data_IF_728516845316
#
_entry.id   IF_728516845316
#
_cell.length_a   1.000
_cell.length_b   1.000
_cell.length_c   1.000
_cell.angle_alpha   90.00
_cell.angle_beta   90.00
_cell.angle_gamma   90.00
#
_symmetry.space_group_name_H-M   'P 1'
#
loop_
_entity.id
_entity.type
_entity.pdbx_description
1 polymer ?
#
# COMPACT_ATOMS: atom_id res chain seq x y z
N UNK A 1 17.27 -20.45 18.77
CA UNK A 1 15.77 -21.09 18.66
C UNK A 1 15.24 -20.17 18.84
N UNK A 2 14.08 -21.02 17.66
CA UNK A 2 12.71 -19.99 17.35
C UNK A 2 11.79 -20.28 17.74
N UNK A 3 10.95 -19.94 18.98
CA UNK A 3 9.75 -20.77 19.46
C UNK A 3 8.90 -19.72 18.71
N UNK A 4 8.10 -20.33 17.98
CA UNK A 4 6.66 -19.56 17.74
C UNK A 4 5.44 -19.17 18.67
N UNK A 5 4.75 -17.78 18.70
CA UNK A 5 4.00 -17.58 19.16
C UNK A 5 2.43 -17.59 18.99
N UNK A 6 1.61 -18.70 19.29
CA UNK A 6 0.49 -18.90 19.03
C UNK A 6 -0.26 -17.82 19.38
N UNK A 7 -1.41 -17.17 18.21
CA UNK A 7 -2.45 -16.30 18.44
C UNK A 7 -3.32 -17.10 18.47
N UNK A 8 -4.35 -17.37 19.98
CA UNK A 8 -5.82 -17.46 20.06
C UNK A 8 -6.68 -16.65 19.60
N UNK A 9 -6.94 -16.39 18.53
CA UNK A 9 -8.25 -15.42 18.02
C UNK A 9 -9.40 -15.90 19.10
N UNK A 10 -10.36 -14.79 19.98
CA UNK A 10 -11.46 -14.99 20.58
C UNK A 10 -12.63 -14.57 19.70
N UNK A 11 -13.56 -15.64 19.71
CA UNK A 11 -14.66 -15.35 19.53
C UNK A 11 -15.75 -14.38 19.84
N UNK A 12 -16.51 -13.65 18.58
CA UNK A 12 -17.35 -13.27 18.59
C UNK A 12 -18.52 -13.39 18.67
N UNK A 13 -19.76 -12.93 19.68
CA UNK A 13 -20.57 -13.70 20.07
C UNK A 13 -21.91 -12.54 19.06
N UNK A 14 -22.36 -13.30 18.42
CA UNK A 14 -23.62 -12.62 17.62
C UNK A 14 -25.05 -13.00 18.68
N UNK A 15 -25.54 -11.76 18.66
CA UNK A 15 -26.79 -11.68 19.02
C UNK A 15 -27.85 -11.32 18.25
N UNK A 16 -29.05 -12.19 17.35
CA UNK A 16 -29.88 -12.01 16.88
C UNK A 16 -30.81 -11.21 17.25
N UNK A 17 -31.55 -10.81 16.42
CA UNK A 17 -32.79 -9.50 16.95
C UNK A 17 -33.61 -9.04 15.66
N UNK A 18 -34.46 -9.31 16.00
CA UNK A 18 -35.42 -9.04 14.21
C UNK A 18 -36.55 -7.56 14.57
N UNK A 19 -35.90 -7.09 13.19
CA UNK A 19 -36.77 -6.12 12.56
C UNK A 19 -37.44 -4.91 13.55
N UNK A 20 -37.12 -3.51 12.63
CA UNK A 20 -37.67 -2.07 13.04
C UNK A 20 -36.71 -1.12 12.27
N UNK A 21 -36.84 -0.77 11.13
CA UNK A 21 -36.27 0.42 10.57
C UNK A 21 -35.71 1.52 11.46
N UNK A 22 -34.42 1.73 11.55
CA UNK A 22 -33.80 2.78 12.42
C UNK A 22 -32.79 2.92 12.03
N UNK A 23 -32.55 4.21 11.08
CA UNK A 23 -31.02 4.70 10.68
C UNK A 23 -29.81 4.13 11.12
N UNK A 24 -29.41 3.44 10.52
CA UNK A 24 -27.46 3.31 11.21
C UNK A 24 -27.04 4.47 11.17
N UNK A 25 -27.21 4.68 12.18
CA UNK A 25 -25.91 5.94 13.14
C UNK A 25 -24.87 5.03 12.45
N UNK A 26 -23.96 5.49 11.83
CA UNK A 26 -22.25 5.04 11.28
C UNK A 26 -21.68 5.23 12.92
N UNK A 27 -21.34 4.09 13.17
CA UNK A 27 -20.21 3.59 14.51
C UNK A 27 -19.28 4.20 14.06
N UNK A 28 -18.76 5.69 14.65
CA UNK A 28 -17.48 6.36 14.71
C UNK A 28 -16.70 5.36 15.50
N UNK A 29 -15.62 5.52 14.09
CA UNK A 29 -14.38 4.66 14.69
C UNK A 29 -13.60 4.91 16.05
N UNK A 30 -13.55 3.90 16.88
CA UNK A 30 -12.79 4.55 18.23
C UNK A 30 -11.34 4.80 17.69
N UNK A 31 -10.77 5.85 18.04
CA UNK A 31 -9.38 6.43 18.11
C UNK A 31 -8.76 5.02 18.81
N UNK A 32 -7.66 5.24 17.68
CA UNK A 32 -6.08 3.82 18.63
C UNK A 32 -5.53 4.95 18.79
N UNK A 33 -4.67 4.67 20.05
CA UNK A 33 -3.39 5.02 19.88
C UNK A 33 -2.38 4.26 19.24
N UNK A 34 -1.27 5.47 18.56
CA UNK A 34 -0.31 5.14 17.43
C UNK A 34 1.12 5.63 18.34
N UNK A 35 2.01 4.41 18.65
CA UNK A 35 3.88 4.74 18.83
C UNK A 35 4.74 4.37 18.62
N UNK A 36 5.81 4.99 18.41
CA UNK A 36 6.71 4.93 17.61
C UNK A 36 7.39 3.55 18.36
N UNK A 37 7.79 2.23 17.34
CA UNK A 37 8.52 1.08 17.93
C UNK A 37 10.09 1.61 18.55
N UNK A 38 10.32 0.87 19.29
CA UNK A 38 11.30 0.85 20.22
C UNK A 38 12.17 -0.31 20.13
N UNK A 39 12.96 0.23 18.86
CA UNK A 39 14.26 -0.62 18.16
C UNK A 39 15.68 -0.22 19.01
N UNK A 40 16.20 -1.79 19.78
CA UNK A 40 17.14 -1.94 19.47
C UNK A 40 18.29 -2.61 18.79
N UNK A 41 19.18 -1.23 18.19
CA UNK A 41 20.26 -1.70 17.34
C UNK A 41 21.94 -1.70 17.81
N UNK A 42 21.81 -2.00 19.07
CA UNK A 42 23.23 -2.12 19.99
C UNK A 42 22.85 -3.82 20.15
N UNK A 43 24.36 -4.38 20.31
CA UNK A 43 24.26 -6.20 20.82
C UNK A 43 23.52 -5.90 22.26
N UNK A 44 23.30 -6.20 22.64
CA UNK A 44 22.64 -6.93 24.25
C UNK A 44 23.32 -7.80 25.07
N UNK A 45 23.93 -7.48 25.81
CA UNK A 45 24.53 -8.38 26.97
C UNK A 45 23.31 -9.20 27.43
N UNK A 46 24.14 -10.90 27.37
CA UNK A 46 22.96 -11.68 27.92
C UNK A 46 22.32 -11.32 29.35
N UNK A 47 23.08 -10.78 30.15
CA UNK A 47 22.70 -10.81 31.48
C UNK A 47 21.35 -9.39 31.58
N UNK A 48 21.37 -8.62 30.21
CA UNK A 48 20.65 -7.24 30.24
C UNK A 48 18.97 -8.06 29.61
N UNK A 49 18.85 -9.42 28.89
CA UNK A 49 17.59 -9.74 27.87
C UNK A 49 16.87 -9.67 28.73
N UNK A 50 16.41 -10.39 29.83
CA UNK A 50 15.32 -10.48 30.39
C UNK A 50 15.14 -9.22 31.05
N UNK A 51 15.98 -7.95 31.31
CA UNK A 51 15.00 -7.17 31.91
C UNK A 51 14.68 -6.11 30.68
N UNK A 52 15.67 -6.03 29.48
CA UNK A 52 14.94 -5.32 28.19
C UNK A 52 13.94 -5.78 27.96
N UNK A 53 13.44 -7.31 27.84
CA UNK A 53 12.24 -7.93 27.49
C UNK A 53 11.00 -7.49 27.98
N UNK A 54 11.34 -7.50 30.25
CA UNK A 54 10.65 -7.05 30.75
C UNK A 54 9.78 -5.52 30.46
N UNK A 55 10.94 -5.00 29.63
CA UNK A 55 10.33 -3.54 29.97
C UNK A 55 9.32 -2.85 28.79
N UNK A 56 9.76 -4.23 27.30
CA UNK A 56 9.33 -3.84 26.30
C UNK A 56 7.82 -4.44 26.49
N UNK A 57 7.92 -5.57 27.01
CA UNK A 57 6.15 -5.96 27.45
C UNK A 57 5.56 -4.81 27.95
N UNK A 58 6.27 -4.24 29.20
CA UNK A 58 5.63 -3.20 30.25
C UNK A 58 5.35 -1.95 28.93
N UNK A 59 6.40 -1.68 27.88
CA UNK A 59 5.62 -0.41 26.77
C UNK A 59 4.18 -1.06 26.17
N UNK A 60 4.19 -2.56 25.71
CA UNK A 60 3.09 -3.41 25.01
C UNK A 60 1.75 -3.00 25.89
N UNK A 61 2.34 -3.18 27.28
CA UNK A 61 0.76 -3.05 28.14
C UNK A 61 0.36 -1.46 28.29
N UNK A 62 1.06 -0.41 27.99
CA UNK A 62 0.73 0.58 28.40
C UNK A 62 -0.05 1.37 27.08
N UNK A 63 0.48 0.87 26.40
CA UNK A 63 -0.43 0.89 24.68
C UNK A 63 -1.98 0.52 25.08
N UNK A 64 -1.89 -0.92 25.62
CA UNK A 64 -3.15 -1.71 25.55
C UNK A 64 -3.79 -0.88 26.65
N UNK A 65 -3.72 -0.34 27.74
CA UNK A 65 -3.93 0.17 28.75
C UNK A 65 -4.81 1.61 27.98
N UNK A 66 -3.83 2.00 27.21
CA UNK A 66 -4.64 3.78 26.92
C UNK A 66 -5.56 3.77 25.89
N UNK A 67 -5.40 2.59 25.07
CA UNK A 67 -6.63 2.06 23.66
C UNK A 67 -7.84 2.18 24.76
N UNK A 68 -7.84 1.03 25.80
CA UNK A 68 -9.05 0.40 26.46
C UNK A 68 -9.87 2.20 27.34
N UNK A 69 -8.40 2.71 27.81
CA UNK A 69 -9.25 4.23 28.26
C UNK A 69 -9.98 5.25 27.36
N UNK A 70 -8.93 4.87 26.18
CA UNK A 70 -10.07 5.87 24.89
C UNK A 70 -11.07 5.54 24.43
N UNK A 71 -10.97 3.64 24.60
CA UNK A 71 -12.93 3.43 24.35
C UNK A 71 -13.39 3.30 25.08
N UNK A 72 -13.14 3.46 26.96
CA UNK A 72 -13.90 3.65 27.77
C UNK A 72 -14.34 5.51 28.07
N UNK A 73 -13.63 6.32 27.27
CA UNK A 73 -13.94 7.40 27.85
C UNK A 73 -14.52 8.11 26.27
N UNK A 74 -15.79 7.47 25.46
CA UNK A 74 -16.05 7.90 24.27
C UNK A 74 -17.47 9.12 24.32
N UNK A 75 -17.03 10.42 24.13
CA UNK A 75 -18.18 11.37 24.69
C UNK A 75 -17.91 12.11 26.13
N UNK A 76 -16.80 11.81 26.63
CA UNK A 76 -16.43 12.50 27.75
C UNK A 76 -14.98 13.34 27.84
N UNK A 77 -14.95 14.21 28.50
CA UNK A 77 -14.17 15.29 28.81
C UNK A 77 -13.43 16.36 27.93
N UNK A 78 -14.00 16.56 27.17
CA UNK A 78 -14.14 17.47 25.73
C UNK A 78 -12.33 17.31 25.05
N UNK A 79 -12.13 18.35 24.36
CA UNK A 79 -11.34 18.33 23.43
C UNK A 79 -10.09 17.65 23.53
N UNK A 80 -9.82 17.94 24.63
CA UNK A 80 -8.53 18.01 24.84
C UNK A 80 -8.00 16.71 25.51
N UNK A 81 -8.89 15.88 26.48
CA UNK A 81 -9.29 14.61 27.20
C UNK A 81 -7.92 14.05 27.01
N UNK A 82 -8.25 13.16 26.27
CA UNK A 82 -7.28 12.45 25.43
C UNK A 82 -5.88 12.39 25.69
N UNK A 83 -5.48 13.84 24.62
CA UNK A 83 -4.13 14.86 25.00
C UNK A 83 -3.40 14.16 26.27
N UNK A 84 -4.10 14.77 27.37
CA UNK A 84 -4.06 15.33 28.37
C UNK A 84 -3.90 14.10 29.71
N UNK A 85 -5.14 13.51 29.68
CA UNK A 85 -5.25 12.14 30.74
C UNK A 85 -4.69 10.80 30.06
N UNK A 86 -4.16 10.92 28.84
CA UNK A 86 -4.33 9.10 28.27
C UNK A 86 -2.21 9.82 27.50
N UNK A 87 -2.23 10.48 26.67
CA UNK A 87 -1.27 10.34 25.56
C UNK A 87 -0.13 11.03 26.77
N UNK A 88 -0.20 12.16 27.55
CA UNK A 88 0.57 12.52 27.98
C UNK A 88 0.95 11.41 29.67
N UNK A 89 0.25 11.12 30.42
CA UNK A 89 0.65 9.81 30.96
C UNK A 89 1.54 8.55 30.34
N UNK A 90 1.31 8.24 29.22
CA UNK A 90 1.69 7.40 28.47
C UNK A 90 3.27 7.61 27.52
N UNK A 91 3.29 9.08 27.36
CA UNK A 91 4.42 9.29 27.07
C UNK A 91 5.53 9.00 28.15
N UNK A 92 4.90 9.74 29.25
CA UNK A 92 5.86 9.84 30.68
C UNK A 92 6.47 7.89 31.27
N UNK A 93 5.22 7.05 30.89
CA UNK A 93 5.49 6.18 30.84
C UNK A 93 6.48 4.97 30.33
N UNK A 94 6.06 5.57 28.89
CA UNK A 94 7.08 5.26 27.72
C UNK A 94 8.97 5.41 28.21
N UNK A 95 8.52 6.90 28.24
CA UNK A 95 10.14 7.23 28.42
C UNK A 95 10.97 7.02 29.60
N UNK A 96 10.19 6.30 30.83
CA UNK A 96 10.18 5.92 31.91
C UNK A 96 11.17 4.32 31.12
N UNK A 97 10.11 3.45 30.70
CA UNK A 97 10.79 1.90 29.84
C UNK A 97 11.54 2.20 29.18
N UNK A 98 11.85 3.35 28.41
CA UNK A 98 13.10 3.38 27.58
C UNK A 98 14.10 3.80 27.70
N UNK A 99 14.21 4.02 28.83
CA UNK A 99 15.64 4.72 29.62
C UNK A 99 15.86 3.47 30.65
N UNK A 100 15.05 2.91 30.99
CA UNK A 100 15.30 1.53 32.16
C UNK A 100 16.30 0.37 30.48
N UNK A 101 15.57 0.47 29.32
CA UNK A 101 16.42 -0.18 28.35
C UNK A 101 18.15 -0.01 28.12
N UNK A 102 18.16 1.29 28.43
CA UNK A 102 18.98 1.98 27.75
C UNK A 102 20.60 1.90 29.01
N UNK A 103 19.70 2.03 30.53
CA UNK A 103 20.49 1.89 31.51
C UNK A 103 20.96 0.48 31.74
N UNK A 104 19.76 -0.42 31.57
CA UNK A 104 20.24 -2.32 31.43
C UNK A 104 21.31 -2.76 30.71
N UNK A 105 21.33 -2.14 29.76
CA UNK A 105 22.15 -2.35 28.37
C UNK A 105 24.08 -1.81 28.74
N UNK A 106 23.30 -0.29 29.35
CA UNK A 106 24.76 -0.09 30.08
C UNK A 106 25.75 -0.51 31.25
N UNK A 107 24.81 -1.10 31.90
CA UNK A 107 25.42 -2.11 33.00
C UNK A 107 26.80 -2.55 32.37
N UNK A 108 26.68 -3.35 31.16
CA UNK A 108 27.63 -4.54 30.74
C UNK A 108 27.97 -3.78 29.33
N UNK A 109 27.99 -2.97 28.65
CA UNK A 109 28.13 -2.13 27.57
C UNK A 109 28.04 -1.10 27.34
N UNK A 110 28.32 -0.70 26.41
CA UNK A 110 27.93 0.77 25.92
C UNK A 110 26.84 1.49 26.02
N UNK A 111 26.60 2.41 26.36
CA UNK A 111 25.07 3.14 26.60
C UNK A 111 24.79 3.27 25.35
N UNK A 112 23.39 2.93 24.44
CA UNK A 112 22.75 3.17 23.59
C UNK A 112 22.20 4.37 24.02
N UNK A 113 21.85 5.35 22.46
CA UNK A 113 21.57 6.44 22.58
C UNK A 113 19.76 5.79 21.83
N UNK A 114 18.73 5.71 22.41
CA UNK A 114 17.48 5.01 21.44
C UNK A 114 16.97 6.39 21.36
N UNK A 115 17.35 7.52 21.75
CA UNK A 115 16.00 8.75 21.61
C UNK A 115 14.96 8.16 22.51
N UNK A 116 14.87 8.45 23.62
CA UNK A 116 13.58 8.05 24.68
C UNK A 116 12.70 9.10 24.44
N UNK A 117 13.06 10.23 24.08
CA UNK A 117 11.99 11.80 24.24
C UNK A 117 11.29 11.72 22.87
N UNK A 118 11.74 11.19 21.67
CA UNK A 118 11.58 11.11 20.32
C UNK A 118 10.36 10.03 20.19
N UNK A 119 10.80 8.66 21.22
CA UNK A 119 10.52 6.98 20.69
C UNK A 119 8.72 7.07 22.09
N UNK A 120 8.64 8.32 23.20
CA UNK A 120 7.99 8.45 23.84
C UNK A 120 6.79 8.86 23.32
N UNK A 121 6.60 9.33 22.14
CA UNK A 121 5.21 10.60 21.94
C UNK A 121 4.61 9.70 21.03
N UNK A 122 3.58 9.11 21.50
CA UNK A 122 2.02 9.29 21.07
C UNK A 122 1.26 9.71 20.16
N UNK A 123 0.94 9.39 19.40
CA UNK A 123 -0.42 10.25 18.80
C UNK A 123 -1.73 9.80 18.46
N UNK A 124 -2.80 10.04 18.13
CA UNK A 124 -3.90 8.93 17.51
C UNK A 124 -4.32 8.51 16.69
N UNK A 125 -4.69 7.71 16.12
CA UNK A 125 -5.58 7.39 14.81
C UNK A 125 -6.69 7.44 14.56
N UNK A 126 -7.60 8.60 14.50
CA UNK A 126 -8.69 9.27 14.69
C UNK A 126 -9.83 8.19 13.98
N UNK A 127 -9.57 7.11 13.23
CA UNK A 127 -10.09 6.51 11.94
C UNK A 127 -10.71 5.15 12.23
N UNK A 128 -9.71 4.56 13.92
CA UNK A 128 -10.17 3.28 14.53
C UNK A 128 -9.45 2.13 14.00
N UNK A 129 -8.26 2.45 12.79
CA UNK A 129 -7.53 1.57 12.11
C UNK A 129 -7.05 0.39 13.32
N UNK A 130 -7.12 -0.77 13.21
CA UNK A 130 -5.83 -1.41 13.96
C UNK A 130 -5.03 -1.31 14.07
N UNK A 131 -4.26 -1.84 15.21
CA UNK A 131 -2.71 -1.28 15.37
C UNK A 131 -2.55 -2.48 14.28
N UNK A 132 -1.64 -1.61 13.35
CA UNK A 132 -0.44 -1.91 12.44
C UNK A 132 0.90 -2.19 12.49
N UNK A 133 0.53 -3.76 12.45
CA UNK A 133 1.88 -4.28 12.87
C UNK A 133 3.10 -3.67 11.50
N UNK A 134 3.39 -2.42 11.87
CA UNK A 134 4.94 -2.37 11.27
C UNK A 134 5.84 -3.18 11.32
N UNK A 135 5.51 -3.84 10.53
CA UNK A 135 7.23 -5.08 10.15
C UNK A 135 8.20 -3.90 9.88
N UNK A 136 9.22 -4.25 10.05
CA UNK A 136 10.82 -3.60 10.18
C UNK A 136 10.81 -2.93 8.98
N UNK A 137 11.33 -1.60 9.31
CA UNK A 137 12.30 -1.21 7.76
C UNK A 137 13.85 -2.14 7.87
N UNK A 138 13.26 -2.50 6.32
CA UNK A 138 14.70 -3.49 5.95
C UNK A 138 15.97 -2.74 6.41
N UNK A 139 16.73 -3.45 6.83
CA UNK A 139 18.12 -2.68 6.51
C UNK A 139 18.31 -1.57 5.53
N UNK A 140 19.31 -0.59 5.72
CA UNK A 140 19.47 0.35 4.63
C UNK A 140 20.11 0.01 3.81
N UNK A 141 19.85 0.20 2.53
CA UNK A 141 20.67 0.09 1.30
C UNK A 141 21.83 0.42 1.25
N UNK A 142 22.44 -1.06 0.85
CA UNK A 142 23.65 -1.52 1.19
C UNK A 142 24.83 -0.22 0.04
N UNK A 143 24.24 0.94 -0.32
CA UNK A 143 24.62 1.44 -1.58
C UNK A 143 24.67 3.18 -1.04
N UNK A 144 24.88 3.83 -0.04
CA UNK A 144 25.47 4.88 0.23
C UNK A 144 24.33 6.23 -0.41
N UNK A 145 22.81 5.42 -0.54
CA UNK A 145 22.42 6.86 -0.55
C UNK A 145 20.79 6.15 0.11
N UNK A 146 20.45 7.57 1.08
CA UNK A 146 19.72 6.92 2.29
C UNK A 146 18.61 7.52 1.71
N UNK A 147 17.30 6.60 1.98
CA UNK A 147 15.93 6.19 1.75
C UNK A 147 14.90 8.20 2.11
N UNK A 148 14.59 8.76 1.05
CA UNK A 148 14.27 10.00 0.86
C UNK A 148 12.86 9.81 1.96
N UNK A 149 12.26 8.64 1.77
CA UNK A 149 10.92 8.71 2.54
C UNK A 149 10.34 7.39 2.01
N UNK A 150 9.99 7.05 2.67
CA UNK A 150 9.02 5.58 3.05
C UNK A 150 7.08 5.28 3.25
N UNK A 151 7.20 6.48 3.56
CA UNK A 151 5.81 6.82 3.39
C UNK A 151 5.05 8.01 3.59
N UNK A 152 4.07 8.39 3.96
CA UNK A 152 2.91 9.69 3.48
C UNK A 152 3.27 10.52 4.65
N UNK A 153 3.96 10.34 6.07
CA UNK A 153 4.33 10.98 7.17
C UNK A 153 4.47 11.99 7.42
N UNK A 154 5.59 12.99 6.26
CA UNK A 154 6.51 13.95 6.09
C UNK A 154 5.78 14.41 4.97
N UNK A 155 5.30 14.05 4.22
CA UNK A 155 4.10 14.97 2.97
C UNK A 155 3.32 15.87 3.80
N UNK A 156 3.54 16.99 2.70
CA UNK A 156 2.55 18.35 2.62
C UNK A 156 1.13 18.26 1.88
N UNK A 157 1.40 17.06 0.90
CA UNK A 157 -0.03 16.90 0.25
C UNK A 157 -1.36 16.01 1.12
N UNK A 158 -1.97 16.41 0.58
CA UNK A 158 -3.53 16.06 1.32
C UNK A 158 -3.36 14.41 1.15
N UNK A 159 -4.18 13.06 1.99
CA UNK A 159 -3.92 12.19 1.52
C UNK A 159 -4.47 11.58 0.39
N UNK A 160 -5.11 10.46 -0.11
CA UNK A 160 -5.27 10.17 -1.30
C UNK A 160 -6.22 9.67 -0.97
N UNK A 161 -7.99 9.63 -1.31
CA UNK A 161 -9.37 9.47 -1.23
C UNK A 161 -9.57 7.74 -1.89
N UNK A 162 -8.85 7.58 -2.60
CA UNK A 162 -9.35 6.66 -3.95
C UNK A 162 -9.62 6.83 -5.40
N UNK A 163 -10.19 8.53 -5.01
CA UNK A 163 -10.53 8.66 -6.59
C UNK A 163 -9.60 9.64 -7.10
N UNK A 164 -9.52 9.63 -8.58
CA UNK A 164 -8.46 10.12 -9.69
C UNK A 164 -7.88 11.43 -9.25
N UNK A 165 -7.73 12.13 -8.10
CA UNK A 165 -7.33 13.41 -7.86
C UNK A 165 -5.86 13.13 -7.78
N UNK A 166 -4.99 14.04 -8.42
CA UNK A 166 -3.73 14.77 -8.24
C UNK A 166 -3.50 15.40 -7.27
N UNK A 167 -1.78 15.53 -6.93
CA UNK A 167 -1.32 16.17 -5.92
C UNK A 167 -1.68 15.58 -4.85
N UNK A 168 -1.87 14.47 -4.38
CA UNK A 168 -2.23 13.52 -3.07
C UNK A 168 -0.74 13.26 -2.79
N UNK A 169 -0.77 12.31 -1.47
CA UNK A 169 0.02 11.35 -0.88
C UNK A 169 -0.55 9.91 -0.73
N UNK A 170 -0.44 8.95 -1.46
CA UNK A 170 -0.75 7.51 -1.29
C UNK A 170 0.01 6.80 -0.46
N UNK A 171 -0.81 6.53 0.93
CA UNK A 171 0.04 5.89 2.19
C UNK A 171 -0.56 4.48 1.68
N UNK A 172 -1.41 4.33 0.57
CA UNK A 172 -1.15 2.68 0.62
C UNK A 172 -0.04 1.57 0.37
N UNK A 173 0.08 0.62 0.77
CA UNK A 173 1.38 -0.05 1.08
C UNK A 173 1.54 -0.76 -0.35
N UNK A 174 2.76 -0.99 -1.18
CA UNK A 174 2.83 -1.86 -2.64
C UNK A 174 2.24 -2.57 -2.74
N UNK A 175 2.17 -3.83 -1.14
CA UNK A 175 1.43 -5.32 -1.54
C UNK A 175 2.68 -6.68 -1.59
N UNK A 176 2.21 -7.67 -2.02
CA UNK A 176 3.24 -8.44 -2.13
C UNK A 176 3.57 -8.71 -3.74
N UNK A 177 5.26 -8.88 -3.39
CA UNK A 177 5.84 -9.20 -4.63
C UNK A 177 5.76 -10.11 -5.43
N UNK A 178 5.46 -10.93 -6.61
CA UNK A 178 5.32 -12.32 -7.17
C UNK A 178 6.99 -12.38 -7.37
N UNK A 179 7.32 -14.17 -6.85
CA UNK A 179 8.52 -14.52 -7.94
C UNK A 179 9.30 -13.97 -9.13
N UNK A 180 10.33 -13.71 -9.61
CA UNK A 180 11.01 -13.30 -10.89
C UNK A 180 10.05 -14.22 -12.03
N UNK A 181 10.18 -15.65 -11.60
CA UNK A 181 9.63 -16.62 -12.49
C UNK A 181 8.37 -16.50 -12.53
N UNK A 182 7.44 -15.75 -11.80
CA UNK A 182 5.66 -15.66 -11.54
C UNK A 182 5.06 -14.37 -11.92
N UNK A 183 6.35 -13.50 -11.94
CA UNK A 183 5.76 -11.94 -12.21
C UNK A 183 5.36 -12.04 -13.71
N UNK A 184 4.18 -11.14 -14.04
CA UNK A 184 3.29 -10.82 -15.08
C UNK A 184 4.27 -10.55 -16.15
N UNK A 185 4.11 -10.78 -17.38
CA UNK A 185 4.74 -10.48 -18.97
C UNK A 185 3.23 -9.82 -19.66
N UNK A 186 3.55 -8.76 -20.79
CA UNK A 186 2.38 -8.41 -21.73
C UNK A 186 3.14 -8.26 -22.84
N UNK A 187 2.18 -8.60 -23.91
CA UNK A 187 3.15 -8.12 -25.32
C UNK A 187 2.09 -8.42 -26.46
N UNK A 188 2.14 -7.07 -26.80
CA UNK A 188 1.11 -7.10 -28.22
C UNK A 188 1.97 -7.76 -29.54
N UNK A 189 0.89 -8.92 -29.69
CA UNK A 189 1.44 -9.73 -30.34
C UNK A 189 0.76 -9.47 -32.29
N UNK A 190 -0.56 -9.00 -32.47
CA UNK A 190 -0.84 -8.06 -33.59
C UNK A 190 -1.18 -6.78 -33.24
N UNK A 191 -1.10 -6.20 -33.95
CA UNK A 191 -1.47 -4.89 -33.91
C UNK A 191 -1.44 -4.24 -36.03
N UNK A 192 -2.50 -3.61 -36.46
CA UNK A 192 -2.12 -2.97 -37.58
C UNK A 192 -1.16 -1.71 -37.60
N UNK A 193 -0.34 -1.86 -38.96
CA UNK A 193 0.93 -0.57 -38.99
C UNK A 193 -0.34 0.78 -38.95
N UNK A 194 -1.19 0.86 -39.90
CA UNK A 194 -1.66 1.90 -40.22
C UNK A 194 -3.53 1.60 -40.90
N UNK A 195 -4.33 2.64 -40.44
CA UNK A 195 -5.79 2.32 -40.52
C UNK A 195 -6.21 3.89 -40.85
N UNK A 196 -7.07 4.02 -41.24
CA UNK A 196 -8.13 5.24 -41.57
C UNK A 196 -8.19 5.60 -40.51
N UNK A 197 -9.03 7.07 -40.49
CA UNK A 197 -9.85 7.94 -39.44
C UNK A 197 -11.06 6.93 -39.13
N UNK A 198 -11.64 6.79 -38.13
CA UNK A 198 -12.93 5.93 -38.11
C UNK A 198 -12.93 4.84 -37.82
N UNK A 199 -12.12 4.04 -39.12
CA UNK A 199 -11.75 2.80 -38.85
C UNK A 199 -11.69 1.97 -37.81
N UNK A 200 -12.79 0.86 -37.38
CA UNK A 200 -11.91 0.15 -36.05
C UNK A 200 -11.28 -0.54 -36.60
N UNK A 201 -10.49 -1.34 -35.63
CA UNK A 201 -9.22 -2.22 -35.55
C UNK A 201 -9.28 -3.28 -34.29
N UNK A 202 -8.28 -3.89 -34.22
CA UNK A 202 -7.84 -5.21 -33.34
C UNK A 202 -6.53 -4.57 -32.61
N UNK A 203 -6.48 -4.88 -31.70
CA UNK A 203 -5.04 -4.99 -30.85
C UNK A 203 -5.13 -6.61 -30.23
N UNK A 204 -3.97 -7.33 -30.73
CA UNK A 204 -4.15 -9.01 -29.85
C UNK A 204 -3.04 -8.82 -28.80
N UNK A 205 -3.52 -8.76 -26.88
CA UNK A 205 -2.57 -8.78 -26.54
C UNK A 205 -2.71 -10.16 -25.67
N UNK A 206 -1.57 -10.44 -25.53
CA UNK A 206 -0.96 -11.54 -24.74
C UNK A 206 -0.92 -11.08 -23.53
N UNK A 207 -0.86 -12.07 -22.39
CA UNK A 207 -0.73 -12.20 -20.85
C UNK A 207 -0.09 -13.10 -20.45
N UNK A 208 0.66 -13.43 -19.40
CA UNK A 208 1.21 -14.56 -18.98
C UNK A 208 1.63 -13.95 -17.42
N UNK A 209 0.99 -14.89 -16.42
CA UNK A 209 0.71 -14.56 -15.04
C UNK A 209 0.63 -13.61 -14.19
N UNK A 210 -0.48 -13.36 -15.07
CA UNK A 210 -1.42 -12.32 -14.35
C UNK A 210 -3.11 -12.86 -14.44
N UNK A 211 -3.55 -13.03 -13.30
CA UNK A 211 -4.69 -13.12 -13.01
C UNK A 211 -5.79 -11.53 -13.06
N UNK A 212 -7.00 -11.82 -13.79
CA UNK A 212 -7.35 -10.70 -14.31
C UNK A 212 -8.70 -10.67 -13.56
N UNK A 213 -8.69 -10.37 -12.16
CA UNK A 213 -10.01 -10.68 -11.90
C UNK A 213 -10.15 -9.52 -10.63
N UNK A 214 -8.96 -8.68 -10.55
CA UNK A 214 -9.16 -7.38 -9.73
C UNK A 214 -9.02 -5.78 -10.20
N UNK A 215 -10.14 -5.12 -10.03
CA UNK A 215 -9.91 -4.07 -10.51
C UNK A 215 -11.21 -3.02 -10.15
N UNK A 216 -10.59 -2.78 -8.33
CA UNK A 216 -11.44 -1.55 -8.67
C UNK A 216 -11.76 0.05 -9.19
N UNK A 217 -12.63 0.35 -9.56
CA UNK A 217 -13.02 1.03 -10.47
C UNK A 217 -12.86 2.36 -9.85
N UNK A 218 -11.53 3.17 -10.43
CA UNK A 218 -11.17 4.30 -10.40
C UNK A 218 -12.36 5.47 -10.29
N UNK A 219 -13.25 5.33 -10.81
CA UNK A 219 -14.46 6.57 -10.80
C UNK A 219 -15.48 6.33 -9.95
N UNK A 220 -15.33 5.28 -8.72
CA UNK A 220 -15.83 4.64 -7.50
C UNK A 220 -15.03 4.64 -6.59
N UNK A 221 -13.86 5.43 -6.10
CA UNK A 221 -13.15 5.13 -5.12
C UNK A 221 -12.52 4.42 -4.97
N UNK A 222 -11.70 3.66 -5.90
CA UNK A 222 -10.94 2.06 -5.85
C UNK A 222 -9.27 2.36 -6.40
N UNK A 223 -9.29 3.59 -6.64
CA UNK A 223 -7.98 4.14 -7.41
C UNK A 223 -6.74 4.39 -6.26
N UNK A 224 -5.81 3.36 -6.38
CA UNK A 224 -4.92 3.36 -5.46
C UNK A 224 -5.04 2.78 -3.68
N UNK A 225 -6.40 2.09 -4.15
CA UNK A 225 -7.08 1.70 -1.98
C UNK A 225 -6.24 0.72 -1.91
N UNK A 226 -6.40 -0.71 -3.22
CA UNK A 226 -5.86 -1.84 -2.55
C UNK A 226 -4.41 -2.09 -2.38
N UNK A 227 -3.55 -2.77 -1.68
CA UNK A 227 -2.14 -3.01 -2.32
C UNK A 227 -2.09 -4.43 -3.20
N UNK A 228 -0.62 -4.51 -3.70
CA UNK A 228 -0.88 -5.97 -4.60
C UNK A 228 -0.64 -7.02 -3.76
N UNK A 229 -1.88 -7.81 -4.44
CA UNK A 229 -1.99 -9.39 -3.92
C UNK A 229 -1.75 -10.75 -4.74
N UNK A 230 -1.47 -11.58 -3.95
CA UNK A 230 -0.55 -12.88 -4.61
C UNK A 230 -2.33 -14.11 -5.03
N UNK A 231 -2.19 -14.97 -6.00
CA UNK A 231 -3.04 -15.93 -5.75
C UNK A 231 -2.43 -17.01 -6.70
N UNK A 232 -2.02 -18.07 -5.55
CA UNK A 232 -0.89 -18.93 -6.27
C UNK A 232 0.26 -18.65 -6.75
N UNK A 233 1.14 -17.86 -6.13
CA UNK A 233 1.87 -16.84 -6.73
C UNK A 233 2.20 -16.35 -7.77
N UNK A 234 0.69 -15.88 -8.12
CA UNK A 234 0.93 -15.04 -9.38
C UNK A 234 0.30 -13.71 -9.10
N UNK A 235 0.01 -12.14 -9.70
CA UNK A 235 -0.57 -11.20 -9.10
C UNK A 235 -1.87 -11.12 -9.96
N UNK A 236 -3.03 -11.17 -8.69
CA UNK A 236 -4.40 -10.42 -9.21
C UNK A 236 -4.20 -8.84 -9.61
N UNK A 237 -4.73 -8.96 -10.58
CA UNK A 237 -4.87 -7.65 -10.99
C UNK A 237 -6.08 -7.42 -12.33
N UNK A 238 -5.50 -6.27 -13.01
CA UNK A 238 -5.92 -6.07 -14.83
C UNK A 238 -4.73 -5.81 -15.83
N UNK A 239 -5.50 -5.46 -17.18
CA UNK A 239 -4.65 -4.32 -17.65
C UNK A 239 -5.14 -3.56 -18.45
N UNK A 240 -5.01 -2.39 -18.99
CA UNK A 240 -5.36 -1.29 -19.85
C UNK A 240 -4.78 -1.36 -20.75
N UNK A 241 -5.46 -0.92 -21.58
CA UNK A 241 -5.05 -0.62 -23.22
C UNK A 241 -5.58 1.07 -23.45
N UNK A 242 -4.40 1.50 -24.47
CA UNK A 242 -4.43 2.84 -24.55
C UNK A 242 -3.85 3.54 -25.62
N UNK A 243 -4.10 3.73 -26.62
CA UNK A 243 -4.28 4.70 -28.00
C UNK A 243 -4.00 6.72 -28.05
N UNK A 244 -2.67 7.09 -27.71
CA UNK A 244 -2.29 8.60 -27.60
C UNK A 244 -2.19 8.80 -28.79
N UNK A 245 -2.35 9.97 -29.48
CA UNK A 245 -1.83 11.08 -30.29
C UNK A 245 -0.75 10.71 -30.10
N UNK A 246 0.78 11.30 -30.98
CA UNK A 246 1.85 11.72 -31.09
C UNK A 246 2.54 12.85 -31.36
N UNK A 247 2.42 14.19 -31.21
CA UNK A 247 3.04 15.62 -31.93
C UNK A 247 4.71 15.15 -32.00
N UNK A 248 5.29 14.81 -31.95
CA UNK A 248 6.40 14.10 -31.80
C UNK A 248 7.03 12.83 -31.85
N UNK A 249 8.06 12.15 -32.49
CA UNK A 249 8.55 11.04 -32.22
C UNK A 249 9.44 10.70 -31.69
N UNK A 250 10.45 11.76 -31.28
CA UNK A 250 11.41 12.14 -31.02
C UNK A 250 11.20 13.24 -29.83
N UNK A 251 10.25 13.22 -28.88
CA UNK A 251 10.31 13.86 -27.84
C UNK A 251 9.16 12.98 -26.91
N UNK A 252 8.97 13.43 -25.78
CA UNK A 252 7.94 12.63 -24.79
C UNK A 252 6.80 13.70 -24.90
N UNK A 253 5.80 12.62 -25.11
CA UNK A 253 4.60 13.46 -25.19
C UNK A 253 3.75 14.38 -23.80
N UNK A 254 3.34 15.21 -23.52
CA UNK A 254 2.91 15.73 -22.50
C UNK A 254 1.35 15.08 -22.28
N UNK A 255 1.14 14.53 -20.44
CA UNK A 255 0.74 13.98 -20.11
C UNK A 255 -1.00 14.25 -20.35
N UNK A 256 -1.25 15.51 -20.80
CA UNK A 256 -2.74 16.19 -21.10
C UNK A 256 -2.67 15.72 -23.33
N UNK A 257 -3.67 15.66 -23.62
CA UNK A 257 -4.92 15.15 -23.03
C UNK A 257 -5.31 13.68 -22.80
N UNK A 258 -6.08 13.30 -22.61
CA UNK A 258 -6.51 11.75 -22.09
C UNK A 258 -6.57 11.27 -23.93
N UNK A 259 -5.97 9.81 -23.64
CA UNK A 259 -5.62 8.99 -25.08
C UNK A 259 -7.08 9.21 -25.79
N UNK A 260 -7.10 8.93 -27.25
CA UNK A 260 -8.08 8.79 -28.39
C UNK A 260 -8.56 7.32 -27.68
N UNK A 261 -8.54 6.52 -26.95
CA UNK A 261 -9.02 5.03 -26.77
C UNK A 261 -8.25 4.64 -25.52
N UNK A 262 -8.90 4.34 -24.56
CA UNK A 262 -8.78 3.62 -23.44
C UNK A 262 -9.50 2.65 -22.95
N UNK A 263 -8.91 1.52 -22.58
CA UNK A 263 -10.26 0.53 -21.92
C UNK A 263 -9.08 0.00 -20.83
N UNK A 264 -10.25 -0.85 -19.94
CA UNK A 264 -9.42 -1.30 -18.94
C UNK A 264 -10.38 -3.14 -18.66
N UNK A 265 -9.05 -4.00 -19.11
CA UNK A 265 -9.40 -5.20 -19.30
C UNK A 265 -9.40 -6.02 -18.17
N UNK A 266 -10.61 -6.58 -17.35
CA UNK A 266 -10.98 -7.72 -16.11
C UNK A 266 -11.69 -8.72 -16.44
N UNK A 267 -11.20 -9.83 -17.59
CA UNK A 267 -12.34 -10.89 -17.59
C UNK A 267 -12.23 -11.78 -16.41
N UNK A 268 -12.25 -11.74 -15.93
CA UNK A 268 -11.76 -12.68 -14.75
C UNK A 268 -11.15 -14.32 -15.08
N UNK A 269 -10.46 -14.11 -16.32
CA UNK A 269 -9.88 -15.01 -16.87
C UNK A 269 -7.67 -14.99 -16.61
N UNK A 270 -7.12 -15.01 -17.13
CA UNK A 270 -5.42 -15.41 -17.14
C UNK A 270 -5.27 -16.41 -16.28
N UNK A 271 -3.73 -16.49 -16.04
CA UNK A 271 -3.30 -17.42 -15.06
C UNK A 271 -1.94 -17.40 -15.37
N UNK A 272 -1.27 -18.51 -15.38
CA UNK A 272 0.39 -19.09 -15.60
C UNK A 272 0.54 -19.23 -16.96
N UNK A 273 -0.49 -19.67 -17.72
CA UNK A 273 -0.37 -19.87 -19.11
C UNK A 273 -0.60 -18.81 -19.93
N UNK A 274 0.14 -18.61 -21.11
CA UNK A 274 -0.08 -17.07 -21.60
C UNK A 274 -1.42 -17.67 -22.48
N UNK A 275 -2.99 -16.33 -22.89
CA UNK A 275 -3.37 -16.37 -23.05
C UNK A 275 -3.92 -15.00 -24.04
N UNK A 276 -4.55 -14.71 -24.92
CA UNK A 276 -4.69 -13.66 -26.11
C UNK A 276 -5.75 -12.84 -26.19
N UNK A 277 -5.65 -12.01 -26.08
CA UNK A 277 -7.36 -10.94 -25.79
C UNK A 277 -7.11 -9.98 -26.90
N UNK A 278 -8.09 -9.99 -27.65
CA UNK A 278 -8.31 -9.19 -28.81
C UNK A 278 -9.28 -8.08 -27.75
N UNK A 279 -8.44 -6.83 -28.29
CA UNK A 279 -9.08 -5.45 -27.51
C UNK A 279 -9.33 -5.18 -28.72
N UNK A 280 -11.07 -4.28 -29.30
CA UNK A 280 -11.77 -3.68 -30.10
C UNK A 280 -11.29 -2.49 -29.88
N UNK A 281 -10.58 -1.62 -31.07
CA UNK A 281 -10.46 -0.13 -31.07
C UNK A 281 -11.71 0.53 -31.93
N UNK A 282 -13.29 1.16 -31.28
CA UNK A 282 -13.95 1.68 -32.54
C UNK A 282 -13.24 2.18 -33.88
N UNK A 283 -11.96 2.89 -33.86
CA UNK A 283 -11.86 3.85 -34.26
C UNK A 283 -11.20 5.03 -33.79
N UNK A 284 -10.24 5.78 -34.69
CA UNK A 284 -9.67 6.89 -33.84
C UNK A 284 -9.52 8.13 -34.50
N UNK A 285 -10.27 9.28 -34.00
CA UNK A 285 -10.77 10.49 -35.01
C UNK A 285 -9.72 11.14 -35.83
N UNK A 286 -8.33 11.30 -35.07
CA UNK A 286 -7.83 12.44 -35.40
C UNK A 286 -6.31 11.14 -36.59
N UNK A 287 -6.00 12.09 -37.56
CA UNK A 287 -4.93 11.80 -38.36
C UNK A 287 -3.93 11.72 -37.71
N UNK A 288 -2.66 10.92 -38.02
CA UNK A 288 -1.25 10.84 -37.04
C UNK A 288 -0.25 9.78 -36.78
N UNK A 289 0.25 9.82 -36.13
CA UNK A 289 1.35 8.25 -35.33
C UNK A 289 0.45 8.20 -34.13
N UNK A 290 -0.23 7.52 -33.71
CA UNK A 290 -0.72 6.88 -32.25
C UNK A 290 0.24 5.85 -31.97
N UNK A 291 0.57 6.26 -30.43
CA UNK A 291 1.38 5.23 -29.35
C UNK A 291 -0.13 4.55 -29.22
N UNK A 292 -0.01 2.96 -29.46
CA UNK A 292 -1.34 2.41 -28.49
C UNK A 292 -0.17 1.33 -27.76
N UNK A 293 -0.30 1.18 -26.16
CA UNK A 293 0.35 0.73 -25.15
C UNK A 293 -0.38 -0.12 -24.34
N UNK A 294 0.12 -1.56 -24.06
CA UNK A 294 -0.93 -2.17 -23.13
C UNK A 294 -0.02 -2.38 -21.74
N UNK A 295 -0.43 -2.48 -20.91
CA UNK A 295 0.24 -2.59 -19.15
C UNK A 295 -0.19 -3.14 -18.42
N UNK A 296 -0.23 -3.85 -17.90
CA UNK A 296 -0.61 -4.69 -16.51
C UNK A 296 -0.52 -3.76 -15.44
N UNK A 297 -1.80 -3.95 -14.34
CA UNK A 297 -2.05 -3.53 -13.18
C UNK A 297 -2.30 -4.20 -12.19
N UNK A 298 -1.84 -4.29 -11.24
CA UNK A 298 -2.27 -4.93 -10.09
C UNK A 298 -3.83 -4.26 -9.51
N UNK A 299 -4.10 -4.82 -8.06
CA UNK A 299 -5.55 -4.59 -7.71
C UNK A 299 -5.82 -2.73 -7.77
N UNK A 300 -4.16 -1.86 -7.36
CA UNK A 300 -4.26 -0.40 -7.06
C UNK A 300 -4.06 0.24 -8.24
N UNK A 301 -4.20 -0.46 -9.36
CA UNK A 301 -3.85 0.38 -10.95
C UNK A 301 -2.23 0.91 -11.25
N UNK A 302 -1.34 0.18 -10.39
CA UNK A 302 0.07 -0.11 -10.90
C UNK A 302 0.90 -0.74 -11.55
N UNK A 303 1.87 -0.68 -12.35
CA UNK A 303 2.50 -1.69 -13.05
C UNK A 303 3.11 -2.71 -11.88
N UNK A 304 2.45 -3.98 -11.56
CA UNK A 304 2.97 -4.71 -10.70
C UNK A 304 4.60 -5.12 -10.69
N UNK A 305 4.50 -5.05 -8.91
CA UNK A 305 6.07 -4.78 -8.98
C UNK A 305 6.59 -5.92 -9.19
N UNK A 306 8.65 -5.85 -9.38
CA UNK A 306 9.52 -6.48 -9.82
C UNK A 306 10.18 -6.98 -8.83
N UNK A 307 10.42 -8.55 -8.92
CA UNK A 307 11.60 -8.73 -7.99
C UNK A 307 12.73 -8.11 -8.16
N UNK A 308 13.45 -7.97 -9.61
CA UNK A 308 14.62 -7.31 -9.61
C UNK A 308 14.40 -6.05 -10.31
N UNK A 309 15.23 -5.07 -10.51
CA UNK A 309 15.48 -4.08 -11.40
C UNK A 309 15.79 -3.83 -12.99
N UNK A 310 16.68 -5.04 -13.12
CA UNK A 310 16.35 -5.80 -14.66
C UNK A 310 15.24 -6.43 -15.31
N UNK A 311 14.14 -6.37 -14.85
CA UNK A 311 13.18 -7.32 -15.11
C UNK A 311 12.42 -6.32 -16.11
N UNK A 312 11.79 -6.06 -17.23
CA UNK A 312 11.06 -5.46 -18.61
C UNK A 312 9.56 -6.02 -17.32
N UNK A 313 9.17 -5.09 -17.25
CA UNK A 313 7.85 -4.62 -16.62
C UNK A 313 6.35 -5.37 -17.85
N UNK A 314 5.69 -5.51 -17.33
CA UNK A 314 4.53 -6.30 -18.20
C UNK A 314 3.96 -4.77 -18.94
N UNK A 315 4.50 -4.58 -19.30
CA UNK A 315 4.17 -3.19 -20.96
C UNK A 315 4.77 -3.48 -21.67
N UNK A 316 3.83 -2.97 -23.03
CA UNK A 316 4.44 -3.21 -24.83
C UNK A 316 3.81 -1.99 -25.35
N UNK A 317 4.48 -1.55 -26.43
CA UNK A 317 3.41 -0.55 -27.22
C UNK A 317 4.23 -0.47 -28.77
N UNK A 318 3.01 -0.28 -29.61
CA UNK A 318 3.21 -0.26 -31.30
C UNK A 318 2.84 1.32 -31.98
N UNK A 319 3.31 1.26 -32.80
CA UNK A 319 2.94 2.70 -33.59
C UNK A 319 1.91 2.18 -34.61
N UNK A 320 0.35 2.99 -34.43
CA UNK A 320 -0.59 2.53 -35.58
C UNK A 320 -0.35 4.22 -36.64
N UNK A 321 -0.35 4.12 -37.44
CA UNK A 321 -0.53 5.63 -38.16
C UNK A 321 -2.18 5.76 -38.64
N UNK A 322 -2.87 6.63 -38.67
CA UNK A 322 -4.03 6.76 -38.97
C UNK A 322 -4.03 7.82 -40.25
N UNK A 323 -4.79 7.39 -40.96
CA UNK A 323 -5.28 8.35 -42.16
C UNK A 323 -6.32 8.83 -42.70
#
# INVERSE_FOLDING_TARGET
MHRKLVITVGLAVTMAGAGIGIASAAQAAVPTVNCPQVYITVNVPAQAQAEVDNNLRQIDQQINEANNRIAATQGQGGANFIQNAILGPLKDKRFAAISRIETAISRNAARPNLNAERLATCTLNQNGAAPVVSTPPAAQPGNNLGILTDSCDTSRLEPHDGFQKGNRCVSTEFGEVGNAANNPTLLITNAPRQVNRNQPFTLQVSTRNLIRDRFLAAGQGGYYVESSVLQGGLVRGHFHTACRILDSQQQAPAPDPVPGFFVATEDSRGGATPDTIAIQIPGLAQPGTFQCSAWAGDGSHRIPMMERANQTPALDSVRVQVR
#
